data_IF_546623291537
#
_entry.id   IF_546623291537
#
_cell.length_a   1.000
_cell.length_b   1.000
_cell.length_c   1.000
_cell.angle_alpha   90.00
_cell.angle_beta   90.00
_cell.angle_gamma   90.00
#
_symmetry.space_group_name_H-M   'P 1'
#
loop_
_entity.id
_entity.type
_entity.pdbx_description
1 polymer ?
#
# COMPACT_ATOMS: atom_id res chain seq x y z
N UNK A 1 -0.94 -0.57 -5.18
CA UNK A 1 -1.70 0.30 -3.24
C UNK A 1 -0.61 1.38 -3.31
N UNK A 2 -1.34 2.84 -3.31
CA UNK A 2 -0.47 3.87 -3.32
C UNK A 2 0.12 4.04 -1.92
N UNK A 3 1.44 4.44 -1.45
CA UNK A 3 2.50 3.78 -0.46
C UNK A 3 3.27 5.18 -0.70
N UNK A 4 3.33 6.28 0.90
CA UNK A 4 4.32 7.21 0.69
C UNK A 4 4.65 7.10 1.60
N UNK A 5 6.22 7.30 2.14
CA UNK A 5 6.92 7.40 2.81
C UNK A 5 7.07 8.73 3.77
N UNK A 6 7.36 7.88 5.23
CA UNK A 6 6.89 8.86 6.49
C UNK A 6 7.44 10.59 6.00
N UNK A 7 7.57 11.45 6.84
CA UNK A 7 7.78 12.85 6.54
C UNK A 7 9.42 12.73 6.65
N UNK A 8 10.36 13.06 5.90
CA UNK A 8 11.92 13.19 6.22
C UNK A 8 12.00 11.43 5.95
N UNK A 9 12.04 10.76 5.71
CA UNK A 9 12.19 9.49 4.87
C UNK A 9 12.54 9.56 3.45
N UNK A 10 12.98 8.96 3.07
CA UNK A 10 13.04 8.64 1.66
C UNK A 10 14.47 7.84 0.95
N UNK A 11 14.30 7.63 -0.15
CA UNK A 11 15.12 6.66 -0.82
C UNK A 11 16.57 6.78 -0.57
N UNK A 12 17.34 8.06 -0.67
CA UNK A 12 18.60 8.47 0.11
C UNK A 12 18.53 8.02 1.34
N UNK A 13 17.92 8.65 2.54
CA UNK A 13 17.60 8.40 3.53
C UNK A 13 17.56 7.14 4.23
N UNK A 14 17.26 6.74 3.73
CA UNK A 14 17.55 4.74 3.60
C UNK A 14 18.35 3.82 3.16
N UNK A 15 18.63 4.58 1.84
CA UNK A 15 19.99 3.58 1.53
C UNK A 15 19.53 2.69 0.32
N UNK A 16 18.29 3.30 -0.28
CA UNK A 16 17.85 1.98 -1.08
C UNK A 16 17.94 2.19 -2.37
N UNK A 17 18.87 1.64 -2.78
CA UNK A 17 19.23 1.53 -4.73
C UNK A 17 18.40 0.73 -5.57
N UNK A 18 17.11 0.51 -5.07
CA UNK A 18 16.36 -0.06 -5.98
C UNK A 18 16.38 -1.57 -6.49
N UNK A 19 16.91 -2.78 -5.88
CA UNK A 19 17.18 -4.17 -6.41
C UNK A 19 17.15 -4.90 -5.11
N UNK A 20 16.59 -4.25 -3.90
CA UNK A 20 15.62 -4.60 -2.12
C UNK A 20 14.59 -5.49 -3.19
N UNK A 21 14.37 -6.41 -2.41
CA UNK A 21 13.34 -7.13 -2.76
C UNK A 21 12.15 -6.48 -1.01
N UNK A 22 10.94 -6.02 -1.69
CA UNK A 22 10.36 -5.10 -0.73
C UNK A 22 9.09 -5.81 -0.16
N UNK A 23 8.91 -6.28 1.12
CA UNK A 23 8.07 -6.81 1.80
C UNK A 23 7.25 -5.97 2.93
N UNK A 24 6.09 -5.83 1.92
CA UNK A 24 5.19 -5.03 3.07
C UNK A 24 4.30 -5.84 4.35
N UNK A 25 4.48 -5.39 5.41
CA UNK A 25 3.97 -6.70 6.96
C UNK A 25 2.45 -5.68 7.34
N UNK A 26 1.97 -6.11 7.62
CA UNK A 26 0.94 -5.56 8.47
C UNK A 26 -0.40 -4.98 7.27
N UNK A 27 -0.11 -5.91 5.86
CA UNK A 27 -1.78 -5.45 4.67
C UNK A 27 -2.37 -6.91 5.70
N UNK A 28 -3.31 -5.91 6.43
CA UNK A 28 -4.78 -6.86 6.82
C UNK A 28 -5.97 -6.98 5.93
N UNK A 29 -6.55 -7.69 5.59
CA UNK A 29 -8.32 -7.57 5.23
C UNK A 29 -8.74 -6.22 5.67
N UNK A 30 -8.91 -5.98 6.70
CA UNK A 30 -9.13 -4.65 7.13
C UNK A 30 -8.04 -3.39 7.59
N UNK A 31 -7.79 -3.07 6.41
CA UNK A 31 -6.52 -1.90 6.61
C UNK A 31 -7.89 -0.57 6.60
N UNK A 32 -7.48 0.16 7.86
CA UNK A 32 -8.06 1.63 7.43
C UNK A 32 -7.35 2.55 7.29
N UNK A 33 -8.50 3.46 6.53
CA UNK A 33 -7.89 4.53 5.84
C UNK A 33 -6.82 5.58 6.54
N UNK A 34 -5.64 5.51 6.11
CA UNK A 34 -4.54 6.30 6.35
C UNK A 34 -3.66 5.37 6.80
N UNK A 35 -3.75 4.09 6.81
CA UNK A 35 -3.50 3.19 7.88
C UNK A 35 -1.29 3.63 7.44
N UNK A 36 -0.65 3.21 8.60
CA UNK A 36 0.94 3.31 8.53
C UNK A 36 0.93 1.87 8.52
N UNK A 37 2.02 1.19 7.45
CA UNK A 37 2.30 -0.15 7.58
C UNK A 37 4.22 0.18 7.77
N UNK A 38 4.37 -1.55 7.98
CA UNK A 38 6.15 -1.52 7.84
C UNK A 38 6.35 -2.40 6.74
N UNK A 39 7.37 -1.71 5.95
CA UNK A 39 8.13 -2.42 4.56
C UNK A 39 8.87 -2.42 4.97
N UNK A 40 9.88 -3.54 5.16
CA UNK A 40 10.93 -4.51 5.30
C UNK A 40 11.63 -4.44 3.80
N UNK A 41 12.36 -4.17 3.59
CA UNK A 41 13.55 -3.59 2.01
C UNK A 41 14.50 -5.09 2.18
N UNK A 42 14.59 -5.84 1.68
CA UNK A 42 15.89 -6.89 1.62
C UNK A 42 16.97 -6.84 0.61
N UNK A 43 18.21 -6.29 1.05
CA UNK A 43 19.21 -6.23 -0.20
C UNK A 43 20.11 -8.10 -0.28
N UNK A 44 20.19 -7.51 -1.40
CA UNK A 44 21.22 -9.16 -1.98
C UNK A 44 22.12 -9.10 -1.34
N UNK A 45 23.07 -8.27 -0.22
CA UNK A 45 23.93 -8.64 0.44
C UNK A 45 23.11 -8.85 2.04
N UNK A 46 21.95 -9.62 2.06
CA UNK A 46 21.34 -9.91 3.58
C UNK A 46 21.23 -8.63 4.15
N UNK A 47 21.58 -7.25 3.93
CA UNK A 47 20.73 -6.12 5.12
C UNK A 47 19.75 -5.87 4.74
N UNK A 48 19.13 -5.82 6.06
CA UNK A 48 18.04 -5.47 6.00
C UNK A 48 16.92 -3.95 6.42
N UNK A 49 16.18 -3.60 5.60
CA UNK A 49 16.16 -2.19 5.99
C UNK A 49 14.63 -2.15 6.32
N UNK A 50 14.08 -1.63 8.04
CA UNK A 50 12.51 -2.13 8.01
C UNK A 50 12.41 -0.30 7.79
N UNK A 51 11.34 0.08 7.14
CA UNK A 51 10.82 1.38 7.25
C UNK A 51 9.62 1.71 7.40
N UNK A 52 8.49 2.81 8.37
CA UNK A 52 7.50 3.37 8.28
C UNK A 52 6.62 3.40 6.92
N UNK A 53 5.79 3.17 6.24
CA UNK A 53 5.18 4.38 5.29
C UNK A 53 3.39 4.29 5.37
N UNK A 54 3.42 5.11 4.61
CA UNK A 54 1.77 5.76 5.05
C UNK A 54 1.02 5.13 3.78
N UNK A 55 -0.39 4.52 3.89
CA UNK A 55 -1.25 4.22 2.88
C UNK A 55 -1.85 5.56 2.51
N UNK A 56 -1.71 5.90 1.26
CA UNK A 56 -2.68 6.95 0.59
C UNK A 56 -3.93 6.46 -0.01
N UNK A 57 -4.68 5.76 0.67
CA UNK A 57 -6.18 5.42 0.65
C UNK A 57 -6.89 6.16 2.04
N UNK A 58 -7.24 7.48 1.74
CA UNK A 58 -8.27 8.16 2.95
C UNK A 58 -9.43 8.35 3.02
N UNK A 59 -10.18 7.33 2.14
CA UNK A 59 -11.81 6.91 2.65
C UNK A 59 -11.59 5.82 2.39
N UNK A 60 -12.97 5.23 3.04
CA UNK A 60 -13.53 3.82 2.96
C UNK A 60 -13.88 3.45 1.83
N UNK A 61 -14.33 4.29 0.90
CA UNK A 61 -14.82 3.77 -0.61
C UNK A 61 -13.61 3.18 -1.11
N UNK A 62 -12.00 4.36 -1.30
CA UNK A 62 -10.90 3.89 -1.95
C UNK A 62 -10.54 2.20 -1.07
N UNK A 63 -11.08 2.04 -0.31
CA UNK A 63 -10.38 0.46 0.09
C UNK A 63 -11.49 -0.22 -0.46
N UNK A 64 -12.63 0.02 -0.66
CA UNK A 64 -13.70 -0.79 -1.40
C UNK A 64 -13.17 -1.39 -2.97
N UNK A 65 -12.89 -0.18 -3.18
CA UNK A 65 -12.52 -0.39 -4.83
C UNK A 65 -11.13 -0.55 -4.76
N UNK A 66 -10.09 -0.04 -3.92
CA UNK A 66 -8.80 -1.35 -3.48
C UNK A 66 -9.06 -3.10 -3.69
N UNK A 67 -10.24 -3.28 -2.41
CA UNK A 67 -10.35 -4.69 -2.49
C UNK A 67 -11.27 -5.27 -3.72
N UNK A 68 -11.89 -4.41 -4.35
CA UNK A 68 -12.52 -4.78 -5.68
C UNK A 68 -11.50 -5.18 -6.79
N UNK A 69 -10.54 -4.82 -7.01
CA UNK A 69 -9.14 -4.68 -8.07
C UNK A 69 -9.54 -3.37 -8.75
N UNK A 70 -10.37 -2.34 -8.31
CA UNK A 70 -10.26 -1.13 -8.74
C UNK A 70 -11.39 -0.82 -9.07
N UNK A 71 -11.61 0.07 -9.23
CA UNK A 71 -13.02 1.41 -9.48
C UNK A 71 -13.88 0.57 -10.61
N UNK A 72 -13.16 0.50 -11.94
CA UNK A 72 -14.29 -0.61 -12.91
C UNK A 72 -14.91 -1.67 -12.71
N UNK A 73 -14.16 -2.51 -11.95
CA UNK A 73 -14.86 -4.10 -11.59
C UNK A 73 -15.86 -3.48 -10.15
N UNK A 74 -15.59 -2.65 -9.52
CA UNK A 74 -16.97 -2.02 -8.71
C UNK A 74 -18.37 -1.83 -8.79
N UNK A 75 -17.98 -0.29 -10.33
CA UNK A 75 -19.04 -0.23 -10.92
C UNK A 75 -19.45 -1.54 -12.22
N UNK A 76 -18.68 -1.94 -12.41
CA UNK A 76 -19.80 -3.25 -13.20
C UNK A 76 -20.32 -4.12 -12.52
N UNK A 77 -19.52 -4.62 -11.37
CA UNK A 77 -20.76 -5.06 -9.81
C UNK A 77 -22.09 -4.58 -9.90
N UNK A 78 -21.75 -3.53 -9.40
CA UNK A 78 -23.35 -2.65 -9.13
C UNK A 78 -23.90 -2.31 -10.22
N UNK A 79 -23.70 -2.26 -11.09
CA UNK A 79 -24.13 -2.26 -12.75
C UNK A 79 -25.11 -3.32 -12.72
N UNK A 80 -24.33 -4.95 -12.73
CA UNK A 80 -25.31 -6.07 -12.80
C UNK A 80 -25.58 -6.48 -11.65
N UNK A 81 -25.91 -5.81 -10.20
CA UNK A 81 -26.79 -5.93 -9.20
C UNK A 81 -28.03 -4.97 -9.67
N UNK A 82 -28.35 -4.30 -10.44
CA UNK A 82 -28.95 -3.53 -10.96
C UNK A 82 -29.68 -2.46 -10.09
N UNK A 83 -28.40 -1.99 -9.08
CA UNK A 83 -28.48 -0.79 -7.95
C UNK A 83 -28.35 0.50 -8.79
N UNK A 84 -28.31 1.17 -10.06
CA UNK A 84 -28.51 2.57 -10.65
C UNK A 84 -29.54 2.48 -11.79
#
# INVERSE_FOLDING_TARGET
MPLEFMPGEGVEALNLDGREVYSVLGLKDDLDPGAVLTVKAENEESSIVEFKVQVRIETPIEIEYYRNGGILHTVLRQMLQGSI
#
